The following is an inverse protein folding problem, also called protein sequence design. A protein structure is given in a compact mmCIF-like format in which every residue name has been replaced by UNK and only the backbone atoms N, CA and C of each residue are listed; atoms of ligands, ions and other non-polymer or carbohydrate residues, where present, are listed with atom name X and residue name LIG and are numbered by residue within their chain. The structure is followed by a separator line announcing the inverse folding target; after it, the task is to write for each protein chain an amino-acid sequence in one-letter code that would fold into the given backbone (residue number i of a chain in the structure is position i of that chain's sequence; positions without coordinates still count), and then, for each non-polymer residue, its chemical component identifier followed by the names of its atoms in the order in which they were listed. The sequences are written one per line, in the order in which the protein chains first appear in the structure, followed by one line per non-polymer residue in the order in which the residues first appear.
data_IF_544923199508
#
_entry.id   IF_544923199508
#
_cell.length_a   1.000
_cell.length_b   1.000
_cell.length_c   1.000
_cell.angle_alpha   90.00
_cell.angle_beta   90.00
_cell.angle_gamma   90.00
#
_symmetry.space_group_name_H-M   'P 1'
#
loop_
_entity.id
_entity.type
_entity.pdbx_description
1 polymer ?
#
# COMPACT_ATOMS: atom_id res chain seq x y z
N UNK A 1 -35.25 -8.19 30.18
CA UNK A 1 -35.27 -8.36 29.08
C UNK A 1 -34.73 -6.54 28.42
N UNK A 2 -32.75 -6.35 28.53
CA UNK A 2 -32.35 -5.33 28.16
C UNK A 2 -32.41 -5.56 26.92
N UNK A 3 -33.22 -4.20 25.89
CA UNK A 3 -32.97 -4.25 24.33
C UNK A 3 -31.41 -3.46 24.24
N UNK A 4 -30.99 -4.27 23.44
CA UNK A 4 -29.20 -3.97 23.06
C UNK A 4 -29.65 -3.14 21.72
N UNK A 5 -29.13 -1.61 22.28
CA UNK A 5 -29.06 -0.50 21.41
C UNK A 5 -28.35 -0.85 20.26
N UNK A 6 -28.46 -1.20 18.85
CA UNK A 6 -27.53 -1.23 18.05
C UNK A 6 -27.14 0.32 17.94
N UNK A 7 -25.08 0.22 17.55
CA UNK A 7 -24.87 1.23 17.77
C UNK A 7 -25.21 2.07 16.16
N UNK A 8 -25.81 3.24 16.11
CA UNK A 8 -25.84 4.23 14.78
C UNK A 8 -24.68 4.02 14.20
N UNK A 9 -24.43 3.14 12.89
CA UNK A 9 -23.18 3.37 12.40
C UNK A 9 -23.74 5.03 12.09
N UNK A 10 -22.51 6.30 12.28
CA UNK A 10 -22.43 7.28 11.53
C UNK A 10 -22.37 7.68 10.27
N UNK A 11 -23.16 8.59 9.71
CA UNK A 11 -23.48 8.52 8.52
C UNK A 11 -21.23 8.45 8.06
N UNK A 12 -21.32 7.77 7.03
CA UNK A 12 -19.65 7.50 6.95
C UNK A 12 -19.16 8.89 6.63
N UNK A 13 -18.19 9.78 7.29
CA UNK A 13 -17.61 10.65 7.09
C UNK A 13 -16.09 10.25 5.87
N UNK A 14 -16.26 10.62 4.50
CA UNK A 14 -15.29 10.75 3.46
C UNK A 14 -14.37 10.84 4.30
N UNK A 15 -13.45 10.32 4.78
CA UNK A 15 -11.92 10.43 5.13
C UNK A 15 -11.24 10.86 3.86
N UNK A 16 -11.06 12.27 4.04
CA UNK A 16 -10.10 13.20 3.18
C UNK A 16 -8.88 11.78 2.71
N UNK A 17 -8.30 12.46 1.74
CA UNK A 17 -7.03 11.65 1.42
C UNK A 17 -5.88 12.52 1.72
N UNK A 18 -5.04 11.79 2.52
CA UNK A 18 -4.09 12.65 3.04
C UNK A 18 -3.36 13.39 1.45
N UNK A 19 -2.10 14.28 2.28
CA UNK A 19 -1.90 15.38 1.55
C UNK A 19 -0.51 14.84 -0.23
N UNK A 20 -0.59 13.61 -0.06
CA UNK A 20 0.64 12.76 -0.56
C UNK A 20 -0.21 12.27 -1.66
N UNK A 21 -2.04 12.55 -1.88
CA UNK A 21 -2.40 11.13 -2.55
C UNK A 21 -3.65 11.95 -3.43
N UNK A 22 -4.40 12.10 -4.46
CA UNK A 22 -5.24 12.40 -5.15
C UNK A 22 -5.66 11.01 -5.76
N UNK A 23 -7.87 11.28 -6.34
CA UNK A 23 -8.22 10.49 -6.86
C UNK A 23 -8.01 10.42 -8.24
N UNK A 24 -7.56 9.57 -9.14
CA UNK A 24 -7.63 9.32 -10.13
C UNK A 24 -9.19 8.52 -10.76
N UNK A 25 -10.29 9.74 -11.20
CA UNK A 25 -11.32 9.23 -11.66
C UNK A 25 -12.05 8.48 -10.30
N UNK A 26 -12.75 7.07 -10.28
CA UNK A 26 -13.44 6.34 -9.21
C UNK A 26 -12.41 4.78 -9.01
N UNK A 27 -11.71 4.96 -9.56
CA UNK A 27 -10.80 3.58 -9.85
C UNK A 27 -9.78 3.34 -8.89
N UNK A 28 -8.64 4.27 -9.04
CA UNK A 28 -7.38 4.16 -8.47
C UNK A 28 -7.00 5.62 -7.76
N UNK A 29 -6.48 5.66 -6.23
CA UNK A 29 -6.14 6.41 -5.67
C UNK A 29 -4.66 6.51 -6.18
N UNK A 30 -3.97 7.81 -6.86
CA UNK A 30 -2.19 7.72 -7.11
C UNK A 30 -1.74 8.40 -5.70
N UNK A 31 -0.56 8.30 -5.27
CA UNK A 31 0.09 8.97 -4.74
C UNK A 31 1.38 8.88 -4.70
N UNK A 32 2.30 9.56 -3.67
CA UNK A 32 3.65 9.79 -4.23
C UNK A 32 4.38 10.12 -2.41
N UNK A 33 5.74 8.88 -2.53
CA UNK A 33 6.15 9.04 -1.43
C UNK A 33 7.93 8.85 -1.51
N UNK A 34 8.62 9.81 -0.77
CA UNK A 34 10.03 9.24 -0.95
C UNK A 34 10.48 8.43 0.32
N UNK A 35 11.33 7.26 -0.15
CA UNK A 35 11.99 6.52 0.45
C UNK A 35 13.54 6.38 0.70
N UNK A 36 13.98 5.97 1.59
CA UNK A 36 15.27 5.95 2.06
C UNK A 36 16.08 4.65 1.24
N UNK A 37 17.03 4.27 1.03
CA UNK A 37 17.72 2.77 0.34
C UNK A 37 17.79 2.06 1.99
N UNK A 38 18.32 0.77 2.07
CA UNK A 38 16.61 0.39 1.30
C UNK A 38 15.40 0.47 1.44
N UNK A 39 14.95 -0.04 0.48
CA UNK A 39 13.11 0.30 0.37
C UNK A 39 12.20 -0.72 1.07
N UNK A 40 12.73 -2.11 0.55
CA UNK A 40 12.04 -2.93 1.53
C UNK A 40 11.04 -3.36 0.43
N UNK A 41 10.61 -2.92 -0.82
CA UNK A 41 9.92 -3.16 -1.80
C UNK A 41 10.47 -4.61 -2.66
N UNK A 42 9.06 -5.31 -3.21
CA UNK A 42 9.53 -6.73 -3.76
C UNK A 42 8.52 -6.20 -4.82
N UNK A 43 9.13 -6.55 -5.82
CA UNK A 43 8.12 -5.89 -7.65
C UNK A 43 8.44 -6.99 -7.99
N UNK A 44 6.94 -7.16 -8.95
CA UNK A 44 6.32 -8.27 -9.70
C UNK A 44 5.53 -7.64 -11.35
N UNK A 45 5.61 -8.07 -12.18
CA UNK A 45 5.14 -7.70 -13.50
C UNK A 45 3.74 -7.54 -13.27
N UNK A 46 3.39 -6.93 -13.90
CA UNK A 46 1.33 -6.58 -13.84
C UNK A 46 1.13 -8.09 -14.37
N UNK A 47 -0.06 -8.05 -14.15
CA UNK A 47 -1.05 -9.33 -14.53
C UNK A 47 -1.37 -9.50 -15.92
N UNK A 48 -0.48 -9.30 -16.81
CA UNK A 48 -0.79 -9.32 -17.98
C UNK A 48 0.66 -9.38 -18.84
N UNK A 49 1.46 -9.36 -17.82
CA UNK A 49 2.96 -9.62 -18.24
C UNK A 49 3.51 -8.23 -18.06
N UNK A 50 5.48 -8.32 -18.77
CA UNK A 50 6.09 -6.90 -18.83
C UNK A 50 5.48 -5.76 -19.72
N UNK A 51 5.79 -5.01 -19.69
CA UNK A 51 5.10 -3.72 -20.58
C UNK A 51 3.73 -3.30 -20.26
N UNK A 52 2.75 -4.64 -19.04
CA UNK A 52 1.49 -4.00 -18.62
C UNK A 52 1.40 -3.48 -17.25
N UNK A 53 2.30 -3.02 -16.16
CA UNK A 53 2.65 -2.40 -15.04
C UNK A 53 3.31 -3.23 -14.74
N UNK A 54 3.57 -2.30 -13.07
CA UNK A 54 4.75 -3.22 -12.17
C UNK A 54 4.04 -3.19 -10.90
N UNK A 55 3.58 -4.13 -10.39
CA UNK A 55 3.03 -4.59 -9.35
C UNK A 55 4.39 -4.58 -7.95
N UNK A 56 3.72 -4.18 -6.66
CA UNK A 56 4.20 -4.62 -5.59
C UNK A 56 3.69 -5.93 -4.94
N UNK A 57 4.98 -6.93 -5.13
CA UNK A 57 4.80 -8.32 -4.83
C UNK A 57 4.56 -8.04 -3.07
N UNK A 58 5.24 -7.09 -2.45
CA UNK A 58 5.44 -7.49 -1.23
C UNK A 58 6.70 -6.26 -0.24
N UNK A 59 6.39 -5.95 0.57
CA UNK A 59 6.75 -5.07 1.26
C UNK A 59 7.57 -5.47 2.64
N UNK A 60 9.12 -5.51 2.91
CA UNK A 60 9.72 -6.30 3.41
C UNK A 60 9.85 -5.44 4.65
N UNK A 61 10.00 -5.89 6.16
CA UNK A 61 9.93 -5.44 7.40
C UNK A 61 11.17 -4.70 7.77
N UNK A 62 12.65 -4.79 6.99
CA UNK A 62 13.67 -4.17 7.16
C UNK A 62 13.91 -3.36 6.18
N UNK A 63 12.82 -2.53 5.63
CA UNK A 63 12.84 -1.46 4.46
C UNK A 63 12.02 -0.31 5.18
N UNK A 64 12.73 1.12 4.27
CA UNK A 64 12.17 2.30 4.50
C UNK A 64 10.47 2.28 4.26
N UNK A 65 10.06 1.08 3.07
CA UNK A 65 8.78 1.06 3.23
C UNK A 65 7.56 0.95 4.34
N UNK A 66 8.65 -0.28 4.63
CA UNK A 66 7.58 -0.56 6.03
C UNK A 66 7.58 0.28 7.40
N UNK A 67 9.00 1.20 7.65
CA UNK A 67 8.81 1.89 8.32
C UNK A 67 8.18 3.23 7.98
N UNK A 68 7.42 3.33 6.86
CA UNK A 68 6.29 4.19 6.51
C UNK A 68 4.85 3.73 6.68
N UNK A 69 5.13 2.83 6.86
CA UNK A 69 3.82 2.00 7.19
C UNK A 69 3.44 2.50 8.65
N UNK A 70 4.44 2.33 8.83
CA UNK A 70 4.64 1.95 10.55
C UNK A 70 4.12 3.17 11.16
N UNK A 71 4.20 4.88 10.58
CA UNK A 71 4.60 5.78 10.87
C UNK A 71 2.81 6.25 10.47
N UNK A 72 2.49 5.99 9.52
CA UNK A 72 0.85 6.50 9.44
C UNK A 72 0.47 5.44 9.90
N UNK A 73 0.47 4.07 10.41
CA UNK A 73 -0.83 3.41 10.84
C UNK A 73 -0.72 3.72 12.38
N UNK A 74 0.55 3.77 13.01
CA UNK A 74 0.50 4.09 14.36
C UNK A 74 1.06 5.53 14.95
N UNK A 75 1.73 6.16 14.29
CA UNK A 75 2.04 7.51 14.49
C UNK A 75 1.50 8.46 14.35
N UNK A 76 0.72 8.31 13.30
CA UNK A 76 -0.31 9.32 12.95
C UNK A 76 0.44 10.11 11.65
N UNK A 77 1.12 9.62 10.89
CA UNK A 77 1.47 10.29 9.91
C UNK A 77 0.78 10.82 8.79
N UNK A 78 0.99 11.90 8.56
CA UNK A 78 -0.03 12.08 6.96
C UNK A 78 0.45 11.73 5.70
N UNK A 79 -0.07 10.80 5.32
CA UNK A 79 0.74 9.90 4.17
C UNK A 79 -0.04 8.80 3.73
N UNK A 80 -0.29 8.38 2.69
CA UNK A 80 -0.30 7.16 2.47
C UNK A 80 0.94 6.30 2.33
N UNK A 81 0.79 5.09 2.44
CA UNK A 81 2.06 4.02 2.55
C UNK A 81 1.95 3.25 1.63
N UNK A 82 2.93 2.28 1.08
CA UNK A 82 3.26 0.97 0.31
C UNK A 82 2.72 -0.34 0.91
N UNK A 83 1.86 -0.83 -0.16
CA UNK A 83 1.59 -2.05 0.34
C UNK A 83 1.46 -3.08 -0.85
N UNK A 84 0.87 -4.76 -0.94
CA UNK A 84 0.69 -5.39 -1.63
C UNK A 84 -0.45 -4.96 -2.70
N UNK A 85 0.06 -5.35 -4.10
CA UNK A 85 -0.93 -4.83 -5.11
C UNK A 85 -1.45 -3.02 -5.68
N UNK A 86 -0.27 -2.22 -4.75
CA UNK A 86 -0.08 -1.03 -5.07
C UNK A 86 0.99 -1.60 -6.42
N UNK A 87 0.41 -0.48 -7.56
CA UNK A 87 1.35 0.04 -9.22
C UNK A 87 2.27 0.83 -9.05
N UNK A 88 3.85 0.40 -9.46
CA UNK A 88 4.78 1.59 -9.68
C UNK A 88 4.68 2.22 -10.38
N UNK A 89 4.58 3.75 -10.62
CA UNK A 89 4.08 3.94 -11.94
C UNK A 89 5.73 4.93 -12.44
N UNK A 90 6.10 5.51 -11.40
CA UNK A 90 7.54 6.31 -11.68
C UNK A 90 8.60 6.27 -10.60
N UNK A 91 9.51 6.59 -10.69
CA UNK A 91 10.93 6.35 -9.95
C UNK A 91 11.69 7.98 -10.18
N UNK A 92 11.34 8.53 -9.62
CA UNK A 92 11.91 10.31 -9.55
C UNK A 92 11.58 11.01 -10.52
N UNK A 93 10.00 10.83 -11.12
CA UNK A 93 9.74 11.14 -12.08
C UNK A 93 9.81 10.64 -13.20
N UNK A 94 10.58 9.67 -13.32
CA UNK A 94 10.48 8.91 -14.44
C UNK A 94 9.67 7.61 -14.74
N UNK A 95 8.50 7.71 -15.81
CA UNK A 95 8.23 6.44 -16.38
C UNK A 95 8.13 5.39 -16.07
N UNK A 96 7.88 4.15 -15.72
CA UNK A 96 7.93 2.78 -15.93
C UNK A 96 7.72 2.09 -17.41
N UNK A 97 6.61 2.96 -18.10
CA UNK A 97 5.89 2.23 -19.09
C UNK A 97 5.56 0.79 -18.76
N UNK A 98 5.61 0.43 -17.80
CA UNK A 98 5.04 -0.88 -17.27
C UNK A 98 6.36 -1.73 -17.22
N UNK A 99 7.81 -1.18 -16.92
CA UNK A 99 8.93 -2.42 -16.90
C UNK A 99 9.42 -2.64 -15.91
N UNK A 100 9.30 -3.46 -15.12
CA UNK A 100 9.91 -3.80 -13.46
C UNK A 100 12.10 -3.21 -13.68
N UNK A 101 11.78 -3.94 -14.50
CA UNK A 101 13.67 -4.12 -14.85
C UNK A 101 14.61 -2.51 -15.07
N UNK A 102 13.31 -1.43 -15.64
CA UNK A 102 13.37 -0.29 -15.66
C UNK A 102 13.52 0.94 -14.08
N UNK A 103 12.79 -0.11 -13.28
CA UNK A 103 12.49 0.35 -12.03
C UNK A 103 14.05 0.35 -11.10
N UNK A 104 14.51 -0.84 -11.33
CA UNK A 104 15.62 -1.49 -10.83
C UNK A 104 16.44 -0.66 -11.14
N UNK A 105 16.93 -0.03 -12.02
CA UNK A 105 17.69 0.88 -13.07
C UNK A 105 17.76 2.01 -12.60
N UNK A 106 16.98 2.49 -12.52
CA UNK A 106 16.62 4.13 -11.88
C UNK A 106 17.16 4.09 -10.46
N UNK A 107 16.41 3.20 -9.43
CA UNK A 107 16.53 3.12 -8.24
C UNK A 107 18.34 2.76 -8.07
N UNK A 108 18.90 2.16 -8.93
CA UNK A 108 20.22 1.94 -8.61
C UNK A 108 21.16 2.72 -9.10
N UNK A 109 20.53 3.66 -10.20
CA UNK A 109 21.14 4.86 -10.64
C UNK A 109 20.80 6.26 -9.50
N UNK A 110 19.96 6.23 -8.64
CA UNK A 110 19.23 7.37 -7.89
C UNK A 110 20.63 7.53 -6.61
N UNK A 111 20.45 8.41 -5.87
CA UNK A 111 20.88 8.83 -4.33
C UNK A 111 19.86 7.88 -3.18
N UNK A 112 20.14 8.18 -2.51
CA UNK A 112 19.85 7.47 -1.07
C UNK A 112 18.27 8.02 -0.27
N UNK A 113 17.72 8.46 -1.60
CA UNK A 113 16.63 8.92 -1.10
C UNK A 113 15.99 8.79 -2.59
N UNK A 114 14.21 8.39 -2.92
CA UNK A 114 14.37 8.06 -3.58
C UNK A 114 12.80 8.34 -4.12
N UNK A 115 12.23 8.98 -4.57
CA UNK A 115 10.94 9.70 -4.78
C UNK A 115 10.15 8.31 -5.87
N UNK A 116 9.20 7.57 -5.09
CA UNK A 116 8.44 7.11 -5.65
C UNK A 116 6.63 7.47 -6.26
N UNK A 117 6.40 7.29 -7.17
CA UNK A 117 4.76 7.62 -7.84
C UNK A 117 4.18 6.53 -7.73
N UNK A 118 2.99 6.00 -7.12
CA UNK A 118 2.53 4.57 -6.82
C UNK A 118 0.87 4.94 -7.32
N UNK A 119 0.10 3.87 -7.38
CA UNK A 119 -1.28 3.91 -7.65
C UNK A 119 -1.91 2.89 -7.20
N UNK A 120 -3.02 2.91 -5.88
CA UNK A 120 -3.39 1.91 -5.53
C UNK A 120 -5.25 1.61 -6.49
N UNK A 121 -5.65 0.53 -6.87
CA UNK A 121 -7.61 0.04 -7.00
C UNK A 121 -7.50 -0.01 -5.61
N UNK A 122 -8.57 1.04 -5.86
CA UNK A 122 -9.80 0.72 -4.97
C UNK A 122 -10.58 -0.33 -4.51
N UNK A 123 -10.22 -0.97 -5.68
CA UNK A 123 -11.08 -2.50 -5.59
C UNK A 123 -9.75 -3.95 -5.45
N UNK A 124 -8.82 -3.10 -4.89
CA UNK A 124 -7.75 -4.05 -4.61
C UNK A 124 -7.73 -4.75 -3.09
N UNK A 125 -6.45 -4.29 -2.47
CA UNK A 125 -5.96 -5.02 -1.31
C UNK A 125 -6.03 -3.68 -0.16
N UNK A 126 -6.24 -4.13 0.57
CA UNK A 126 -6.82 -3.50 2.23
C UNK A 126 -5.68 -4.03 3.23
N UNK A 127 -4.98 -2.51 3.64
CA UNK A 127 -4.55 -3.20 5.16
C UNK A 127 -5.11 -3.29 6.47
N UNK A 128 -5.31 -4.45 7.03
CA UNK A 128 -6.01 -4.88 8.17
C UNK A 128 -5.36 -4.56 9.24
N UNK A 129 -5.67 -3.99 10.41
CA UNK A 129 -4.91 -3.69 11.37
C UNK A 129 -5.55 -4.18 12.44
N UNK A 130 -4.95 -5.09 13.23
CA UNK A 130 -5.01 -5.80 14.64
C UNK A 130 -5.55 -4.93 16.20
N UNK A 131 -6.22 -5.17 16.95
CA UNK A 131 -5.89 -4.29 17.88
C UNK A 131 -4.53 -4.51 19.00
N UNK A 132 -3.54 -5.76 18.43
CA UNK A 132 -2.75 -6.17 18.94
C UNK A 132 -1.25 -5.39 18.27
N UNK A 133 -1.92 -4.30 17.27
CA UNK A 133 -0.32 -3.35 16.54
C UNK A 133 0.04 -4.45 15.28
N UNK A 134 -0.55 -5.57 15.22
CA UNK A 134 -0.31 -6.54 14.20
C UNK A 134 -1.37 -5.98 12.69
N UNK A 135 -0.61 -6.17 11.73
CA UNK A 135 -0.86 -5.86 10.30
C UNK A 135 -0.96 -6.64 9.16
N UNK A 136 -2.26 -7.13 8.21
CA UNK A 136 -1.80 -7.62 7.00
C UNK A 136 -2.42 -7.28 6.20
N UNK A 137 -2.34 -7.75 4.61
CA UNK A 137 -2.52 -6.83 3.16
C UNK A 137 -3.37 -8.16 2.81
N UNK A 138 -4.95 -8.00 2.58
CA UNK A 138 -5.68 -8.52 2.22
C UNK A 138 -6.92 -8.51 0.89
N UNK A 139 -7.25 -9.39 0.30
CA UNK A 139 -8.01 -8.48 -0.90
C UNK A 139 -9.38 -7.98 -0.25
N UNK A 140 -9.96 -7.05 -0.69
CA UNK A 140 -11.18 -6.16 0.26
C UNK A 140 -12.43 -7.29 0.17
N UNK A 141 -12.46 -8.33 -0.46
CA UNK A 141 -13.81 -9.12 -0.62
C UNK A 141 -13.45 -10.59 0.25
N UNK A 142 -12.20 -10.20 1.11
CA UNK A 142 -12.41 -11.66 2.06
C UNK A 142 -12.96 -11.52 3.64
N UNK A 143 -13.21 -12.68 3.99
CA UNK A 143 -14.25 -12.74 5.26
C UNK A 143 -12.92 -12.69 6.20
N UNK A 144 -13.09 -11.88 7.44
CA UNK A 144 -12.07 -11.34 8.81
C UNK A 144 -12.17 -12.71 9.08
N UNK A 145 -12.67 -13.74 9.42
CA UNK A 145 -12.46 -14.96 10.03
C UNK A 145 -11.31 -15.43 9.65
N UNK A 146 -11.28 -15.68 7.97
CA UNK A 146 -10.12 -16.24 7.34
C UNK A 146 -8.87 -15.65 7.72
N UNK A 147 -9.43 -14.16 7.71
CA UNK A 147 -7.75 -13.37 7.71
C UNK A 147 -7.17 -13.40 9.42
N UNK A 148 -8.00 -13.70 10.71
CA UNK A 148 -7.85 -14.11 11.72
C UNK A 148 -7.03 -15.26 11.89
N UNK A 149 -7.48 -16.34 11.32
CA UNK A 149 -6.65 -17.81 11.61
C UNK A 149 -5.45 -17.37 10.35
N UNK A 150 -4.63 -16.87 9.63
CA UNK A 150 -3.81 -16.50 8.96
C UNK A 150 -2.71 -15.91 9.55
N UNK A 151 -3.33 -15.62 10.41
CA UNK A 151 -2.12 -14.16 11.73
C UNK A 151 -1.73 -15.77 12.30
N UNK A 152 -2.72 -16.48 13.49
CA UNK A 152 -2.76 -17.94 13.81
C UNK A 152 -1.69 -18.70 13.86
N UNK A 153 -1.26 -18.74 12.19
CA UNK A 153 -0.53 -19.61 11.34
C UNK A 153 1.21 -19.24 11.19
N UNK A 154 1.24 -17.90 11.70
CA UNK A 154 2.37 -17.45 11.48
C UNK A 154 3.08 -17.43 12.41
N UNK A 155 2.87 -17.55 13.52
CA UNK A 155 3.82 -17.54 15.26
C UNK A 155 4.39 -18.98 15.07
#
# INVERSE_FOLDING_TARGET
MQRFLRPRMGKGTIRELPSNAEMIGSLKIAYEVVLKKPMGIVLEDGPQGPGFGVGVADVLETGSAHQLLQDVLFEGKDSMWIQEGDELEAVNGEPLDGFKEKATELVMNSGDEVRLTLSRPRKGYIKVVFPDGKSITSPRAATLDRLAEKDLATD
#
